data_IF_109218045233
#
_entry.id   IF_109218045233
#
_cell.length_a   1.000
_cell.length_b   1.000
_cell.length_c   1.000
_cell.angle_alpha   90.00
_cell.angle_beta   90.00
_cell.angle_gamma   90.00
#
_symmetry.space_group_name_H-M   'P 1'
#
loop_
_entity.id
_entity.type
_entity.pdbx_description
1 polymer ?
#
# COMPACT_ATOMS: atom_id res chain seq x y z
N UNK A 1 -12.35 -3.80 0.37
CA UNK A 1 -13.29 -3.88 -1.18
C UNK A 1 -13.84 -3.02 -1.06
N UNK A 2 -15.04 -2.26 -0.66
CA UNK A 2 -15.43 -1.06 -1.13
C UNK A 2 -14.67 0.29 -1.66
N UNK A 3 -13.72 0.75 -0.69
CA UNK A 3 -12.75 1.54 -1.26
C UNK A 3 -11.86 1.02 -2.25
N UNK A 4 -11.60 -0.09 -2.75
CA UNK A 4 -10.78 -0.25 -3.69
C UNK A 4 -11.77 -0.29 -4.61
N UNK A 5 -13.42 -0.03 -5.19
CA UNK A 5 -14.10 -0.15 -5.96
C UNK A 5 -14.24 0.83 -6.25
N UNK A 6 -14.09 1.86 -5.35
CA UNK A 6 -14.32 3.63 -5.72
C UNK A 6 -13.39 4.40 -5.87
N UNK A 7 -11.87 3.40 -5.89
CA UNK A 7 -11.04 4.29 -6.28
C UNK A 7 -10.90 3.43 -8.17
N UNK A 8 -11.44 2.68 -7.78
CA UNK A 8 -11.45 1.94 -9.56
C UNK A 8 -12.28 2.60 -10.16
N UNK A 9 -13.46 3.02 -10.03
CA UNK A 9 -14.55 2.96 -11.16
C UNK A 9 -14.07 5.04 -11.36
N UNK A 10 -14.47 4.88 -12.37
CA UNK A 10 -13.69 6.54 -13.23
C UNK A 10 -14.60 7.49 -13.11
N UNK A 11 -15.83 7.01 -12.60
CA UNK A 11 -17.20 8.28 -11.70
C UNK A 11 -16.37 9.36 -10.59
N UNK A 12 -15.79 8.16 -9.65
CA UNK A 12 -15.10 8.41 -8.57
C UNK A 12 -13.94 9.06 -8.51
N UNK A 13 -12.96 8.82 -9.47
CA UNK A 13 -11.67 9.08 -9.57
C UNK A 13 -11.89 10.30 -10.23
N UNK A 14 -12.53 11.00 -10.64
CA UNK A 14 -12.87 12.90 -11.15
C UNK A 14 -12.63 13.30 -10.29
N UNK A 15 -13.06 13.02 -8.63
CA UNK A 15 -12.75 13.83 -7.72
C UNK A 15 -11.88 13.55 -7.09
N UNK A 16 -10.57 13.38 -7.32
CA UNK A 16 -9.63 12.78 -7.01
C UNK A 16 -8.38 12.93 -8.02
N UNK A 17 -7.36 13.55 -7.76
CA UNK A 17 -5.76 13.40 -8.99
C UNK A 17 -5.55 12.16 -9.28
N UNK A 18 -5.22 11.60 -10.19
CA UNK A 18 -4.47 10.31 -10.16
C UNK A 18 -3.12 10.14 -9.37
N UNK A 19 -2.48 11.05 -9.25
CA UNK A 19 -1.49 10.87 -8.01
C UNK A 19 -2.41 10.12 -6.26
N UNK A 20 -3.13 11.03 -6.18
CA UNK A 20 -3.57 10.85 -5.27
C UNK A 20 -4.63 9.39 -5.31
N UNK A 21 -4.57 9.17 -6.01
CA UNK A 21 -5.59 7.84 -6.39
C UNK A 21 -4.48 6.94 -5.99
N UNK A 22 -3.52 6.79 -6.74
CA UNK A 22 -2.39 5.81 -6.85
C UNK A 22 -1.87 6.02 -5.52
N UNK A 23 -1.41 7.16 -4.55
CA UNK A 23 -1.11 7.00 -3.72
C UNK A 23 -1.49 6.22 -2.47
N UNK A 24 -3.22 6.21 -2.47
CA UNK A 24 -4.07 5.38 -1.42
C UNK A 24 -4.05 3.95 -2.19
N UNK A 25 -4.41 3.48 -3.23
CA UNK A 25 -4.44 2.07 -3.83
C UNK A 25 -2.48 1.68 -3.18
N UNK A 26 -1.69 2.05 -3.78
CA UNK A 26 -0.11 2.10 -3.08
C UNK A 26 -0.25 1.83 -1.08
N UNK A 27 -0.93 2.58 -0.92
CA UNK A 27 -0.97 2.45 1.17
C UNK A 27 -1.47 1.33 1.31
N UNK A 28 -2.83 0.88 0.50
CA UNK A 28 -3.00 -0.49 0.81
C UNK A 28 -2.41 -1.68 0.36
N UNK A 29 -2.05 -1.66 -0.99
CA UNK A 29 -1.26 -3.15 -1.73
C UNK A 29 -0.01 -3.43 -0.86
N UNK A 30 0.61 -2.02 0.09
CA UNK A 30 2.39 -2.42 0.44
C UNK A 30 2.08 -2.26 1.72
N UNK A 31 1.15 -1.53 2.33
CA UNK A 31 1.10 -1.41 3.77
C UNK A 31 2.36 -0.32 4.37
N UNK A 32 2.50 0.64 3.38
CA UNK A 32 3.66 1.74 4.29
C UNK A 32 2.82 2.54 3.99
N UNK A 33 3.71 3.04 5.30
CA UNK A 33 3.76 4.66 6.04
C UNK A 33 3.20 5.94 4.65
N UNK A 34 2.05 6.55 5.18
CA UNK A 34 2.08 8.05 4.39
C UNK A 34 3.09 8.50 4.02
N UNK A 35 3.83 9.29 4.84
CA UNK A 35 5.22 9.85 4.55
C UNK A 35 6.41 9.11 3.45
N UNK A 36 6.31 7.50 3.49
CA UNK A 36 7.08 6.35 2.57
C UNK A 36 6.43 6.50 1.29
N UNK A 37 5.11 6.76 0.99
CA UNK A 37 4.70 6.62 0.09
C UNK A 37 4.65 8.50 -0.87
N UNK A 38 3.95 9.65 -0.04
CA UNK A 38 4.30 10.38 -0.27
C UNK A 38 5.49 10.93 -1.36
N UNK A 39 6.59 10.67 -0.57
CA UNK A 39 7.85 11.23 -1.21
C UNK A 39 8.62 10.24 -2.21
N UNK A 40 7.87 9.35 -2.44
CA UNK A 40 8.50 8.29 -3.39
C UNK A 40 9.33 8.77 -4.71
N UNK A 41 10.57 8.38 -5.09
CA UNK A 41 10.97 8.55 -6.06
C UNK A 41 11.20 7.47 -6.99
N UNK A 42 11.03 7.80 -8.57
CA UNK A 42 10.98 6.28 -9.11
C UNK A 42 12.16 5.64 -9.28
N UNK A 43 13.46 6.08 -8.83
CA UNK A 43 14.86 5.82 -8.64
C UNK A 43 14.56 4.55 -7.96
N UNK A 44 13.96 4.73 -6.51
CA UNK A 44 13.42 3.79 -5.55
C UNK A 44 12.33 2.40 -6.21
N UNK A 45 12.24 2.67 -7.43
CA UNK A 45 11.19 1.69 -7.70
C UNK A 45 11.37 0.67 -9.08
N UNK A 46 11.76 -0.64 -8.88
CA UNK A 46 12.41 -1.53 -9.85
C UNK A 46 11.25 -2.49 -10.40
N UNK A 47 11.05 -2.10 -11.63
CA UNK A 47 9.36 -2.86 -12.36
C UNK A 47 9.62 -3.65 -12.70
N UNK A 48 11.12 -4.25 -13.36
CA UNK A 48 11.41 -5.53 -13.71
C UNK A 48 11.35 -6.80 -12.58
N UNK A 49 12.15 -6.66 -11.55
CA UNK A 49 11.98 -7.21 -10.54
C UNK A 49 10.79 -6.81 -9.15
N UNK A 50 10.01 -6.31 -9.60
CA UNK A 50 8.46 -5.89 -9.00
C UNK A 50 9.09 -5.25 -7.24
N UNK A 51 10.03 -4.71 -7.12
CA UNK A 51 10.72 -4.09 -5.77
C UNK A 51 10.71 -2.46 -5.69
N UNK A 52 9.94 -2.36 -4.35
CA UNK A 52 10.45 -0.98 -4.05
C UNK A 52 11.38 -0.99 -2.77
N UNK A 53 12.19 -0.27 -3.12
CA UNK A 53 13.27 0.42 -1.82
C UNK A 53 13.36 1.74 -1.41
N UNK A 54 12.86 1.21 -0.28
CA UNK A 54 12.73 2.63 0.37
C UNK A 54 13.55 3.11 1.08
N UNK A 55 14.37 4.15 1.02
CA UNK A 55 15.35 4.31 1.55
C UNK A 55 15.36 5.10 3.30
N UNK A 56 16.56 4.56 4.10
CA UNK A 56 15.93 4.90 5.35
C UNK A 56 15.31 6.31 6.07
N UNK A 57 15.80 7.88 5.21
CA UNK A 57 15.33 8.63 5.42
C UNK A 57 14.05 9.03 5.71
N UNK A 58 13.29 8.17 4.83
CA UNK A 58 11.82 8.15 5.24
C UNK A 58 11.43 6.75 6.24
N UNK A 59 12.01 5.81 6.52
CA UNK A 59 11.52 4.91 7.44
C UNK A 59 11.44 5.17 8.75
N UNK A 60 11.28 5.18 9.50
CA UNK A 60 10.58 4.75 11.04
C UNK A 60 12.19 4.35 11.59
N UNK A 61 12.06 3.31 11.18
CA UNK A 61 13.47 2.66 11.44
C UNK A 61 14.73 3.36 11.28
N UNK A 62 14.71 4.29 10.41
CA UNK A 62 15.82 4.27 9.79
C UNK A 62 16.80 3.45 8.95
N UNK A 63 15.96 2.61 8.35
CA UNK A 63 17.26 1.69 7.91
C UNK A 63 16.25 1.57 6.43
N UNK A 64 16.95 0.83 5.18
CA UNK A 64 16.08 0.71 3.95
C UNK A 64 15.46 -0.56 4.02
N UNK A 65 14.15 -0.44 3.49
CA UNK A 65 13.29 -1.11 3.74
C UNK A 65 12.74 -1.51 1.94
N UNK A 66 13.26 -2.85 1.65
CA UNK A 66 12.53 -3.68 0.37
C UNK A 66 11.23 -3.80 0.90
N UNK A 67 10.44 -3.81 -0.25
CA UNK A 67 8.90 -4.23 -0.11
C UNK A 67 8.91 -4.78 -1.41
N UNK A 68 8.48 -5.97 -1.99
CA UNK A 68 8.09 -6.57 -3.06
C UNK A 68 6.68 -6.18 -3.37
N UNK A 69 6.37 -6.23 -4.35
CA UNK A 69 5.44 -5.22 -5.37
C UNK A 69 4.33 -6.35 -5.78
N UNK A 70 2.81 -6.74 -5.38
CA UNK A 70 1.94 -7.68 -5.84
C UNK A 70 1.83 -6.98 -7.28
N UNK A 71 0.77 -7.94 -8.20
CA UNK A 71 0.93 -7.23 -9.34
C UNK A 71 -0.34 -6.15 -9.92
N UNK A 72 -0.84 -5.99 -8.68
CA UNK A 72 -1.63 -4.38 -8.68
C UNK A 72 -0.93 -3.20 -8.47
N UNK A 73 0.21 -3.40 -7.60
CA UNK A 73 0.84 -2.38 -7.53
C UNK A 73 1.82 -2.17 -8.66
N UNK A 74 2.25 -3.03 -9.12
CA UNK A 74 2.69 -2.81 -10.50
C UNK A 74 2.13 -1.98 -11.36
N UNK A 75 1.12 -2.45 -11.75
CA UNK A 75 -0.27 -1.79 -12.63
C UNK A 75 -0.44 -0.31 -12.43
N UNK A 76 -0.96 0.01 -11.00
CA UNK A 76 -0.72 1.56 -9.95
C UNK A 76 0.51 2.08 -11.05
N UNK A 77 1.72 1.64 -10.63
CA UNK A 77 2.74 2.56 -10.83
C UNK A 77 3.27 2.72 -12.44
N UNK A 78 2.57 1.51 -12.97
CA UNK A 78 2.62 1.53 -14.85
C UNK A 78 1.90 2.80 -14.97
N UNK A 79 0.34 2.81 -14.47
CA UNK A 79 -0.62 3.67 -15.23
C UNK A 79 -0.02 5.29 -14.68
N UNK A 80 1.02 5.18 -13.56
CA UNK A 80 1.46 6.44 -13.77
C UNK A 80 2.68 6.99 -14.04
N UNK A 81 3.65 6.31 -14.52
CA UNK A 81 4.67 6.24 -15.12
C UNK A 81 4.71 7.20 -16.16
N UNK A 82 4.21 7.09 -16.84
CA UNK A 82 4.45 7.58 -18.13
C UNK A 82 3.83 9.26 -17.98
N UNK A 83 2.87 9.44 -17.06
CA UNK A 83 2.68 10.99 -16.35
C UNK A 83 3.63 11.49 -15.37
N UNK A 84 4.16 11.08 -14.63
CA UNK A 84 4.79 11.72 -13.79
C UNK A 84 6.41 11.34 -14.14
N UNK A 85 7.10 10.38 -14.77
CA UNK A 85 8.18 10.06 -14.46
C UNK A 85 8.80 11.68 -15.44
N UNK A 86 9.72 11.98 -15.24
CA UNK A 86 10.92 12.89 -15.78
C UNK A 86 12.22 12.77 -15.36
N UNK A 87 12.35 11.35 -15.36
CA UNK A 87 14.33 11.23 -14.75
C UNK A 87 13.86 9.83 -13.32
N UNK A 88 15.13 9.61 -12.70
CA UNK A 88 15.08 8.74 -11.80
C UNK A 88 14.69 9.52 -10.50
N UNK A 89 14.87 10.89 -10.84
CA UNK A 89 14.51 11.39 -9.10
C UNK A 89 13.06 12.33 -8.87
N UNK A 90 12.58 12.34 -9.94
CA UNK A 90 10.89 12.55 -9.88
C UNK A 90 10.31 11.73 -9.09
N UNK A 91 9.60 12.90 -8.71
CA UNK A 91 8.41 11.98 -8.07
C UNK A 91 7.50 11.09 -8.54
N UNK A 92 6.95 9.92 -7.55
CA UNK A 92 6.35 9.07 -8.28
C UNK A 92 4.64 9.58 -7.79
N UNK A 93 4.52 9.82 -7.01
CA UNK A 93 3.10 10.98 -6.70
C UNK A 93 3.20 12.13 -6.86
N UNK A 94 3.40 12.91 -8.03
CA UNK A 94 3.72 14.43 -8.59
C UNK A 94 2.61 14.70 -7.93
N UNK A 95 3.20 16.67 -7.09
CA UNK A 95 1.81 17.45 -7.28
C UNK A 95 2.27 18.58 -7.29
N UNK A 96 1.44 19.66 -7.94
CA UNK A 96 2.02 21.33 -7.73
C UNK A 96 2.14 21.52 -6.70
N UNK A 97 1.83 21.18 -5.45
CA UNK A 97 2.29 21.92 -4.24
C UNK A 97 4.04 22.29 -4.14
N UNK A 98 4.71 22.89 -3.64
CA UNK A 98 5.83 23.80 -3.10
C UNK A 98 6.61 22.85 -3.23
N UNK A 99 6.05 21.17 -2.30
CA UNK A 99 7.39 20.27 -2.50
C UNK A 99 7.37 19.25 -3.51
N UNK A 100 6.47 19.38 -4.85
CA UNK A 100 6.41 18.90 -6.05
C UNK A 100 5.61 17.34 -5.90
N UNK A 101 5.44 17.10 -4.51
CA UNK A 101 4.83 15.60 -4.44
C UNK A 101 3.43 15.91 -3.51
N UNK A 102 2.84 14.67 -3.03
CA UNK A 102 1.64 14.50 -2.55
C UNK A 102 1.74 15.69 -0.71
N UNK A 103 0.83 16.80 -0.40
CA UNK A 103 1.51 17.14 0.56
C UNK A 103 0.73 15.91 2.21
N UNK A 104 1.07 16.19 3.29
CA UNK A 104 1.07 15.64 4.46
C UNK A 104 -0.27 15.11 4.70
N UNK A 105 -1.40 16.03 4.42
CA UNK A 105 -3.03 15.55 5.01
C UNK A 105 -3.54 14.85 3.29
N UNK A 106 -2.81 15.35 1.98
CA UNK A 106 -3.75 14.62 0.78
C UNK A 106 -4.47 13.41 0.62
N UNK A 107 -3.72 12.20 1.49
CA UNK A 107 -4.63 10.96 1.28
C UNK A 107 -5.60 10.97 2.66
N UNK A 108 -5.50 11.51 3.50
CA UNK A 108 -6.41 11.46 4.96
C UNK A 108 -7.36 12.30 4.26
N UNK A 109 -7.14 13.39 3.55
CA UNK A 109 -8.32 14.46 3.12
C UNK A 109 -9.54 13.07 1.68
N UNK A 110 -8.63 12.93 0.96
CA UNK A 110 -9.15 11.91 -0.04
C UNK A 110 -9.60 10.78 0.98
N UNK A 111 -9.48 10.39 1.67
CA UNK A 111 -10.26 9.32 2.52
C UNK A 111 -11.63 9.91 2.73
N UNK A 112 -11.21 10.95 3.52
CA UNK A 112 -12.55 11.47 4.06
C UNK A 112 -13.51 11.99 3.15
N UNK A 113 -13.28 12.43 1.93
CA UNK A 113 -13.71 12.98 0.46
C UNK A 113 -14.85 11.87 -0.28
N UNK A 114 -14.20 10.51 0.33
CA UNK A 114 -14.84 9.01 -0.39
C UNK A 114 -15.79 8.41 1.19
N UNK A 115 -16.15 9.33 2.02
CA UNK A 115 -16.91 9.00 3.20
C UNK A 115 -16.11 8.55 3.74
N UNK A 116 -14.85 7.92 3.95
CA UNK A 116 -14.14 6.79 5.01
C UNK A 116 -13.76 7.65 6.06
N UNK A 117 -14.33 7.07 7.22
CA UNK A 117 -13.11 7.61 8.23
C UNK A 117 -12.05 6.85 8.85
N UNK A 118 -11.22 5.93 8.26
CA UNK A 118 -10.01 5.33 8.25
C UNK A 118 -8.67 6.02 7.77
N UNK A 119 -7.89 5.63 8.17
CA UNK A 119 -6.73 6.81 8.10
C UNK A 119 -6.15 5.80 7.54
N UNK A 120 -4.71 6.49 7.08
CA UNK A 120 -3.43 5.68 6.28
C UNK A 120 -3.29 4.32 7.16
N UNK A 121 -2.83 4.87 8.61
CA UNK A 121 -2.41 3.94 9.45
C UNK A 121 -3.69 3.21 9.86
N UNK A 122 -4.46 3.33 9.76
CA UNK A 122 -5.76 2.34 9.90
C UNK A 122 -5.94 1.13 8.98
N UNK A 123 -5.19 1.31 7.84
CA UNK A 123 -5.19 1.12 7.05
C UNK A 123 -4.49 -0.63 7.43
N UNK A 124 -3.12 -0.64 7.95
CA UNK A 124 -1.69 -0.76 8.02
C UNK A 124 -2.78 -2.13 9.23
N UNK A 125 -3.35 -1.41 10.46
CA UNK A 125 -4.17 -2.12 11.42
C UNK A 125 -5.04 -3.37 10.65
N UNK A 126 -5.80 -2.79 8.95
CA UNK A 126 -6.91 -3.74 8.79
C UNK A 126 -6.09 -4.94 8.34
N UNK A 127 -4.68 -4.37 7.50
CA UNK A 127 -3.96 -5.65 6.97
C UNK A 127 -3.16 -6.54 7.39
N UNK A 128 -2.83 -6.04 9.11
CA UNK A 128 -2.96 -6.89 9.92
C UNK A 128 -3.73 -7.89 10.81
N UNK A 129 -4.46 -7.55 10.85
CA UNK A 129 -5.94 -8.55 10.95
C UNK A 129 -6.15 -8.94 10.26
N UNK A 130 -6.22 -8.81 8.56
CA UNK A 130 -6.75 -9.62 7.95
C UNK A 130 -5.51 -11.11 7.90
N UNK A 131 -4.21 -10.48 7.48
CA UNK A 131 -3.16 -11.42 7.18
C UNK A 131 -3.10 -12.44 8.17
N UNK A 132 -3.17 -11.96 9.79
CA UNK A 132 -3.56 -12.89 11.25
C UNK A 132 -4.82 -14.03 10.92
N UNK A 133 -5.88 -13.31 10.55
CA UNK A 133 -6.74 -14.49 10.04
C UNK A 133 -7.06 -15.32 9.45
N UNK A 134 -5.79 -15.33 8.05
CA UNK A 134 -5.13 -16.30 7.32
C UNK A 134 -3.97 -16.96 7.61
N UNK A 135 -3.92 -16.79 9.24
CA UNK A 135 -2.72 -17.39 9.85
C UNK A 135 -1.57 -17.89 8.70
N UNK A 136 -0.95 -16.00 8.41
CA UNK A 136 0.31 -15.88 7.84
C UNK A 136 1.27 -15.58 8.98
N UNK A 137 2.37 -16.13 8.38
CA UNK A 137 3.23 -16.04 9.62
C UNK A 137 3.81 -14.38 10.14
N UNK A 138 3.53 -14.52 11.43
CA UNK A 138 3.30 -12.93 12.42
C UNK A 138 4.88 -12.39 11.55
N UNK A 139 5.71 -13.15 11.62
CA UNK A 139 7.19 -12.48 11.39
C UNK A 139 7.41 -11.26 10.17
N UNK A 140 6.86 -12.36 9.05
CA UNK A 140 6.47 -11.79 7.84
C UNK A 140 5.55 -10.52 7.89
N UNK A 141 4.65 -10.57 8.58
CA UNK A 141 3.59 -9.43 8.81
C UNK A 141 4.67 -8.44 9.33
N UNK A 142 5.04 -8.43 10.66
CA UNK A 142 5.62 -7.32 11.52
C UNK A 142 7.18 -6.96 10.24
N UNK A 143 7.88 -7.89 9.67
CA UNK A 143 8.78 -7.46 8.66
C UNK A 143 8.24 -6.65 7.51
N UNK A 144 6.99 -6.95 6.77
CA UNK A 144 6.02 -5.95 5.94
C UNK A 144 6.17 -4.54 6.38
N UNK A 145 5.48 -4.51 7.56
CA UNK A 145 5.04 -3.35 8.04
C UNK A 145 6.08 -2.14 8.79
N UNK A 146 7.65 -3.03 8.61
CA UNK A 146 8.89 -2.40 9.43
C UNK A 146 8.38 -2.42 11.03
N UNK A 147 7.38 -2.95 11.41
CA UNK A 147 7.67 -2.81 13.08
C UNK A 147 8.75 -3.44 13.72
N UNK A 148 9.31 -2.38 14.74
CA UNK A 148 10.53 -2.55 15.28
C UNK A 148 10.04 -3.94 16.33
N UNK A 149 10.77 -5.01 16.64
CA UNK A 149 10.88 -5.98 17.28
C UNK A 149 11.10 -4.91 18.72
N UNK A 150 9.92 -4.91 19.99
CA UNK A 150 10.16 -4.54 20.99
C UNK A 150 11.34 -5.14 21.93
N UNK A 151 11.57 -6.51 21.98
CA UNK A 151 11.90 -7.98 22.31
C UNK A 151 13.69 -7.87 21.86
N UNK A 152 14.32 -7.42 22.49
CA UNK A 152 15.91 -6.74 22.03
C UNK A 152 16.33 -8.33 21.51
N UNK A 153 16.21 -9.44 22.35
CA UNK A 153 16.90 -10.97 22.30
C UNK A 153 16.28 -11.34 20.61
N UNK A 154 14.72 -11.61 20.76
CA UNK A 154 14.49 -11.40 19.68
C UNK A 154 14.61 -11.16 18.09
N UNK A 155 14.75 -9.54 18.41
CA UNK A 155 15.15 -9.14 17.27
C UNK A 155 16.94 -9.49 16.98
N UNK A 156 17.70 -9.77 17.66
CA UNK A 156 19.04 -10.52 17.21
C UNK A 156 18.77 -11.48 16.60
N UNK A 157 17.65 -12.28 16.88
CA UNK A 157 17.67 -13.65 16.05
C UNK A 157 16.57 -12.84 14.72
N UNK A 158 16.06 -11.85 14.64
CA UNK A 158 15.73 -11.47 13.38
C UNK A 158 16.36 -10.91 12.22
N UNK A 159 16.98 -11.39 11.62
CA UNK A 159 17.89 -10.98 10.58
C UNK A 159 17.61 -11.11 8.97
N UNK A 160 16.37 -12.06 9.31
CA UNK A 160 16.03 -12.34 7.94
C UNK A 160 15.22 -11.67 7.09
N UNK A 161 15.04 -11.19 6.27
CA UNK A 161 14.34 -10.38 5.47
C UNK A 161 12.74 -10.78 5.31
N UNK A 162 12.60 -12.27 5.03
CA UNK A 162 11.53 -13.13 4.01
C UNK A 162 10.90 -12.33 3.25
N UNK A 163 11.90 -12.15 2.09
CA UNK A 163 11.12 -11.35 1.12
C UNK A 163 10.61 -12.26 0.32
N UNK A 164 10.97 -13.15 -0.06
CA UNK A 164 9.49 -14.12 -0.85
C UNK A 164 8.61 -14.71 -0.64
N UNK A 165 8.84 -14.88 0.56
CA UNK A 165 7.05 -15.09 1.74
C UNK A 165 6.69 -13.80 1.93
N UNK A 166 7.11 -12.83 2.01
CA UNK A 166 6.27 -11.71 2.09
C UNK A 166 5.82 -10.99 0.50
N UNK A 167 6.36 -11.58 -0.46
CA UNK A 167 6.05 -11.57 -1.67
C UNK A 167 4.46 -12.17 -1.95
N UNK A 168 4.72 -13.55 -1.46
CA UNK A 168 3.76 -14.48 -1.95
C UNK A 168 2.47 -14.02 -0.98
N UNK A 169 2.66 -13.94 0.17
CA UNK A 169 1.50 -12.77 1.01
C UNK A 169 1.16 -11.63 0.98
N UNK A 170 2.12 -10.93 0.13
CA UNK A 170 1.44 -9.46 -0.51
C UNK A 170 0.57 -9.91 -1.59
N UNK A 171 1.11 -10.63 -2.67
CA UNK A 171 0.34 -11.16 -3.45
C UNK A 171 -1.26 -11.79 -3.29
N UNK A 172 -1.13 -12.55 -2.36
CA UNK A 172 -2.27 -13.06 -1.77
C UNK A 172 -3.25 -11.59 -1.35
N UNK A 173 -2.89 -10.69 -0.36
CA UNK A 173 -3.86 -10.00 0.38
C UNK A 173 -4.08 -9.06 -0.92
N UNK A 174 -3.44 -8.59 -1.25
CA UNK A 174 -3.81 -7.68 -3.03
C UNK A 174 -5.03 -8.49 -4.07
N UNK A 175 -4.97 -9.94 -4.38
CA UNK A 175 -5.88 -10.50 -4.28
C UNK A 175 -7.46 -10.90 -3.49
N UNK A 176 -7.23 -11.06 -2.70
CA UNK A 176 -8.27 -11.30 -1.79
C UNK A 176 -8.86 -9.21 -1.35
N UNK A 177 -8.24 -8.46 -1.55
CA UNK A 177 -8.91 -6.91 -1.62
C UNK A 177 -9.97 -6.92 -2.89
N UNK A 178 -9.52 -7.95 -3.85
CA UNK A 178 -10.12 -7.40 -5.27
C UNK A 178 -10.73 -8.40 -5.42
N UNK A 179 -10.77 -9.41 -5.05
CA UNK A 179 -12.13 -10.85 -5.34
C UNK A 179 -12.81 -10.04 -4.48
N UNK A 180 -13.34 -9.19 -3.03
CA UNK A 180 -14.49 -8.64 -2.97
C UNK A 180 -15.23 -7.40 -4.00
N UNK A 181 -14.45 -7.36 -5.30
CA UNK A 181 -15.50 -6.90 -5.80
C UNK A 181 -15.67 -7.36 -7.05
N UNK A 182 -15.79 -8.55 -7.03
CA UNK A 182 -16.14 -9.43 -8.22
C UNK A 182 -17.36 -10.38 -7.69
N UNK A 183 -18.23 -10.26 -6.94
CA UNK A 183 -19.63 -10.53 -6.45
C UNK A 183 -20.31 -10.22 -5.60
N UNK A 184 -21.69 -9.34 -5.41
CA UNK A 184 -22.76 -9.77 -4.70
C UNK A 184 -23.31 -11.15 -5.11
N UNK A 185 -22.41 -12.55 -4.18
CA UNK A 185 -23.46 -13.16 -4.02
C UNK A 185 -24.04 -12.74 -2.61
N UNK A 186 -24.97 -12.01 -2.01
CA UNK A 186 -25.72 -12.05 -1.11
C UNK A 186 -26.66 -13.32 -1.02
N UNK A 187 -26.31 -14.20 -0.37
CA UNK A 187 -26.88 -15.37 -0.03
C UNK A 187 -28.27 -14.77 1.04
N UNK A 188 -29.33 -14.36 0.29
CA UNK A 188 -30.37 -13.96 1.09
C UNK A 188 -30.83 -14.59 2.48
N UNK A 189 -30.84 -14.82 3.86
CA UNK A 189 -30.88 -15.99 5.08
C UNK A 189 -32.50 -15.29 5.12
N UNK A 190 -32.60 -14.80 3.98
CA UNK A 190 -34.74 -15.09 4.11
C UNK A 190 -35.47 -16.05 3.99
N UNK A 191 -35.24 -16.71 3.12
CA UNK A 191 -36.35 -18.21 2.94
C UNK A 191 -35.37 -19.55 3.38
N UNK A 192 -35.52 -19.75 4.96
CA UNK A 192 -35.63 -20.84 5.73
C UNK A 192 -37.31 -19.98 6.90
N UNK A 193 -37.81 -20.28 6.47
CA UNK A 193 -38.92 -20.68 7.43
C UNK A 193 -39.82 -21.97 6.19
#
# INVERSE_FOLDING_TARGET
PKLIAQLGERGERQQLNLPTVCGLLMAIYTGLRDTSIRGAQWKEIDLDTNVWTVPGERMKSRREHQVPLPKQAVSVLQELEPITYRGPDSFVFASWGKQGYLAENTLRIALHRLGHKVTVHGMRSLITDVLNEKEFNRDWIEKQLDHQERNQVRAAYLRTRFFEQRRTMMQWFADWCESGLAAPNVVNISERR
#
